data_IF_420288397761
#
_entry.id   IF_420288397761
#
_cell.length_a   1.000
_cell.length_b   1.000
_cell.length_c   1.000
_cell.angle_alpha   90.00
_cell.angle_beta   90.00
_cell.angle_gamma   90.00
#
_symmetry.space_group_name_H-M   'P 1'
#
loop_
_entity.id
_entity.type
_entity.pdbx_description
1 polymer ?
#
# COMPACT_ATOMS: atom_id res chain seq x y z
N UNK A 1 56.95 11.98 -30.20
CA UNK A 1 57.49 10.87 -31.26
C UNK A 1 56.23 10.38 -30.36
N UNK A 2 55.56 9.58 -31.07
CA UNK A 2 54.51 8.76 -30.98
C UNK A 2 54.01 8.28 -29.70
N UNK A 3 52.67 8.57 -29.22
CA UNK A 3 51.06 7.97 -28.27
C UNK A 3 51.41 6.48 -29.35
N UNK A 4 51.36 5.37 -28.15
CA UNK A 4 50.15 4.40 -28.17
C UNK A 4 48.92 4.16 -28.25
N UNK A 5 48.16 3.96 -28.78
CA UNK A 5 46.49 4.24 -28.97
C UNK A 5 46.27 2.64 -28.19
N UNK A 6 45.07 3.27 -27.74
CA UNK A 6 43.71 1.94 -27.55
C UNK A 6 43.94 0.43 -26.89
N UNK A 7 42.79 0.14 -26.18
CA UNK A 7 41.63 0.00 -26.62
C UNK A 7 40.66 0.30 -25.44
N UNK A 8 39.92 1.13 -25.60
CA UNK A 8 38.19 0.96 -24.73
C UNK A 8 37.82 -0.40 -24.89
N UNK A 9 37.47 -0.93 -23.82
CA UNK A 9 36.20 -2.34 -23.84
C UNK A 9 35.23 -1.18 -23.38
N UNK A 10 33.99 -1.68 -23.50
CA UNK A 10 32.75 -1.16 -23.35
C UNK A 10 32.19 -0.81 -21.85
N UNK A 11 31.37 -0.06 -22.07
CA UNK A 11 30.38 0.03 -20.55
C UNK A 11 29.68 -1.39 -20.13
N UNK A 12 30.32 -1.86 -19.33
CA UNK A 12 28.67 -2.44 -18.64
C UNK A 12 27.46 -1.96 -18.72
N UNK A 13 26.35 -2.15 -18.75
CA UNK A 13 25.37 -1.10 -19.00
C UNK A 13 24.83 -1.63 -17.22
N UNK A 14 24.28 -0.61 -17.19
CA UNK A 14 23.82 -0.67 -15.41
C UNK A 14 23.22 -1.70 -15.62
N UNK A 15 23.25 -2.80 -14.56
CA UNK A 15 22.51 -3.48 -13.70
C UNK A 15 21.46 -2.90 -13.59
N UNK A 16 20.60 -3.27 -14.33
CA UNK A 16 18.83 -2.78 -13.89
C UNK A 16 18.71 -3.96 -12.90
N UNK A 17 19.32 -3.03 -11.59
CA UNK A 17 18.11 -3.36 -9.97
C UNK A 17 16.58 -2.85 -10.36
N UNK A 18 16.10 -4.14 -10.39
CA UNK A 18 14.60 -4.31 -10.28
C UNK A 18 14.31 -3.02 -9.06
N UNK A 19 13.66 -1.96 -9.86
CA UNK A 19 13.68 -0.85 -8.73
C UNK A 19 13.53 -0.98 -7.40
N UNK A 20 13.72 -0.46 -6.25
CA UNK A 20 13.52 -0.61 -5.05
C UNK A 20 12.20 -0.54 -5.29
N UNK A 21 11.01 -0.86 -4.99
CA UNK A 21 9.71 -0.23 -5.10
C UNK A 21 9.37 0.57 -4.25
N UNK A 22 9.09 1.76 -5.00
CA UNK A 22 8.80 2.93 -4.25
C UNK A 22 8.29 3.14 -2.77
N UNK A 23 9.23 3.62 -2.23
CA UNK A 23 9.63 4.01 -0.53
C UNK A 23 8.00 4.75 -0.71
N UNK A 24 7.13 4.24 -0.96
CA UNK A 24 6.18 5.10 -0.39
C UNK A 24 5.89 4.98 1.14
N UNK A 25 6.98 3.85 1.90
CA UNK A 25 7.41 3.59 3.56
C UNK A 25 8.21 4.85 3.90
N UNK A 26 8.15 6.51 3.38
CA UNK A 26 8.38 7.70 4.58
C UNK A 26 7.19 8.45 4.43
N UNK A 27 6.37 8.58 4.67
CA UNK A 27 5.50 9.13 5.19
C UNK A 27 4.91 7.89 6.21
N UNK A 28 5.94 7.73 7.31
CA UNK A 28 4.82 6.57 8.45
C UNK A 28 4.16 7.37 9.30
N UNK A 29 2.91 7.87 8.72
CA UNK A 29 1.94 7.96 9.28
C UNK A 29 1.52 6.02 9.46
N UNK A 30 1.43 5.50 11.21
CA UNK A 30 1.20 4.38 11.21
C UNK A 30 -0.03 3.97 10.37
N UNK A 31 0.22 3.50 9.25
CA UNK A 31 -1.15 3.40 8.09
C UNK A 31 -1.16 1.96 7.80
N UNK A 32 -1.72 0.98 8.61
CA UNK A 32 -1.67 -0.32 8.32
C UNK A 32 -2.89 -0.81 7.28
N UNK A 33 -2.47 -1.55 6.23
CA UNK A 33 -2.74 -1.96 4.91
C UNK A 33 -3.37 -3.41 5.64
N UNK A 34 -4.37 -4.26 5.29
CA UNK A 34 -5.00 -5.30 5.22
C UNK A 34 -6.29 -5.20 4.26
N UNK A 35 -6.47 -7.11 4.31
CA UNK A 35 -7.69 -6.89 3.23
C UNK A 35 -8.86 -8.16 3.85
N UNK A 36 -10.09 -8.28 3.57
CA UNK A 36 -11.18 -8.35 4.02
C UNK A 36 -11.37 -9.15 2.69
N UNK A 37 -11.65 -10.99 3.12
CA UNK A 37 -12.77 -11.86 2.47
C UNK A 37 -13.81 -11.96 2.49
N UNK A 38 -14.45 -11.12 1.20
CA UNK A 38 -16.34 -11.47 1.62
C UNK A 38 -16.73 -11.97 0.45
N UNK A 39 -17.43 -12.90 0.12
CA UNK A 39 -18.59 -13.51 -0.85
C UNK A 39 -17.72 -13.65 -1.94
N UNK A 40 -16.21 -14.33 -1.56
CA UNK A 40 -14.91 -14.20 -2.72
C UNK A 40 -14.61 -13.69 -2.81
N UNK A 41 -14.66 -12.09 -2.70
CA UNK A 41 -14.08 -11.05 -3.27
C UNK A 41 -13.10 -10.69 -1.85
N UNK A 42 -11.91 -9.63 -2.65
CA UNK A 42 -10.95 -9.40 -1.73
C UNK A 42 -11.44 -7.55 -1.60
N UNK A 43 -11.14 -7.83 -0.83
CA UNK A 43 -11.36 -5.85 -0.89
C UNK A 43 -10.29 -5.59 -0.20
N UNK A 44 -9.81 -4.41 -0.16
CA UNK A 44 -8.44 -3.60 0.62
C UNK A 44 -9.05 -2.80 1.81
N UNK A 45 -8.25 -2.05 2.66
CA UNK A 45 -8.83 -1.52 3.60
C UNK A 45 -7.22 -0.88 4.20
N UNK A 46 -7.58 -0.14 4.58
CA UNK A 46 -6.47 0.72 5.24
C UNK A 46 -6.49 1.75 7.05
N UNK A 47 -6.04 1.08 8.14
CA UNK A 47 -5.93 1.29 9.06
C UNK A 47 -5.26 2.89 9.37
N UNK A 48 -5.48 3.97 9.85
CA UNK A 48 -4.58 5.13 9.77
C UNK A 48 -4.43 5.61 11.53
N UNK A 49 -3.68 4.84 12.16
CA UNK A 49 -3.28 5.22 13.82
C UNK A 49 -3.48 6.90 13.95
N UNK A 50 -2.88 7.64 12.57
CA UNK A 50 -2.35 8.98 13.22
C UNK A 50 -3.87 9.25 13.67
N UNK A 51 -5.27 9.52 12.17
CA UNK A 51 -6.57 9.74 12.68
C UNK A 51 -6.93 8.53 13.61
N UNK A 52 -6.70 7.60 13.45
CA UNK A 52 -7.79 6.27 13.85
C UNK A 52 -8.71 5.80 12.95
N UNK A 53 -8.47 6.40 11.70
CA UNK A 53 -9.40 5.98 10.66
C UNK A 53 -8.72 4.91 10.04
N UNK A 54 -10.12 4.09 9.62
CA UNK A 54 -10.24 3.08 8.57
C UNK A 54 -10.66 3.18 7.20
N UNK A 55 -10.24 3.53 6.09
CA UNK A 55 -10.50 3.38 5.13
C UNK A 55 -10.51 2.08 4.46
N UNK A 56 -11.82 2.25 3.46
CA UNK A 56 -12.52 0.80 2.82
C UNK A 56 -12.26 1.08 1.24
N UNK A 57 -11.05 0.36 0.73
CA UNK A 57 -11.05 0.52 -0.86
C UNK A 57 -11.55 -1.07 -1.52
N UNK A 58 -12.45 -1.33 -2.43
CA UNK A 58 -12.90 -1.98 -3.64
C UNK A 58 -12.55 -1.18 -4.71
N UNK A 59 -12.30 -2.37 -5.74
CA UNK A 59 -12.15 -1.72 -7.02
C UNK A 59 -10.99 -0.96 -7.50
N UNK A 60 -10.16 -0.21 -6.28
CA UNK A 60 -9.43 1.13 -6.48
C UNK A 60 -10.36 2.50 -5.97
N UNK A 61 -12.04 2.20 -5.62
CA UNK A 61 -12.64 3.06 -5.19
C UNK A 61 -12.76 3.09 -3.86
N UNK A 62 -12.46 4.37 -2.79
CA UNK A 62 -13.13 4.09 -1.44
C UNK A 62 -14.76 4.34 -1.27
N UNK A 63 -14.71 3.10 -0.55
CA UNK A 63 -16.39 3.08 -0.24
C UNK A 63 -16.96 3.83 0.89
N UNK A 64 -15.51 3.80 2.03
CA UNK A 64 -15.95 4.20 3.18
C UNK A 64 -14.60 4.64 4.26
N UNK A 65 -15.16 5.63 4.85
CA UNK A 65 -14.18 6.07 6.16
C UNK A 65 -14.59 6.10 7.32
N UNK A 66 -14.05 5.55 8.49
CA UNK A 66 -14.69 6.05 9.28
C UNK A 66 -13.45 5.68 10.70
N UNK A 67 -13.71 6.05 12.25
CA UNK A 67 -13.14 6.37 13.01
C UNK A 67 -13.56 5.60 14.04
N UNK A 68 -12.73 4.16 14.27
CA UNK A 68 -12.80 3.49 15.59
C UNK A 68 -12.65 4.55 16.67
N UNK A 69 -13.53 4.73 17.56
CA UNK A 69 -13.19 5.48 18.65
C UNK A 69 -13.26 4.86 19.82
N UNK A 70 -12.58 4.62 20.51
CA UNK A 70 -11.58 3.95 22.10
C UNK A 70 -10.78 2.74 21.69
N UNK A 71 -10.78 1.70 20.54
CA UNK A 71 -10.16 0.78 20.29
C UNK A 71 -9.39 0.27 18.92
N UNK A 72 -8.07 1.21 18.88
CA UNK A 72 -6.84 0.72 17.11
C UNK A 72 -7.34 -0.51 17.18
N UNK A 73 -7.53 -1.94 18.14
CA UNK A 73 -7.86 -3.16 17.86
C UNK A 73 -9.00 -3.37 16.79
N UNK A 74 -9.71 -2.78 16.94
CA UNK A 74 -11.25 -3.52 16.49
C UNK A 74 -11.38 -3.08 14.98
N UNK A 75 -10.21 -1.69 14.70
CA UNK A 75 -10.29 -1.38 13.26
C UNK A 75 -10.98 -2.37 12.04
N UNK A 76 -10.30 -3.77 12.42
CA UNK A 76 -10.81 -4.97 11.51
C UNK A 76 -12.24 -4.96 11.44
N UNK A 77 -12.79 -5.27 12.69
CA UNK A 77 -14.44 -5.34 12.86
C UNK A 77 -15.35 -4.13 12.44
N UNK A 78 -14.33 -3.19 12.63
CA UNK A 78 -15.25 -2.06 12.14
C UNK A 78 -15.27 -1.78 10.84
N UNK A 79 -14.33 -2.41 9.67
CA UNK A 79 -14.29 -2.67 8.72
C UNK A 79 -15.38 -3.65 8.17
N UNK A 80 -15.02 -4.62 8.86
CA UNK A 80 -16.06 -5.75 8.35
C UNK A 80 -17.27 -5.79 8.81
N UNK A 81 -17.91 -4.65 10.00
CA UNK A 81 -19.64 -4.31 9.86
C UNK A 81 -19.75 -2.97 8.91
N UNK A 82 -18.75 -1.62 8.56
CA UNK A 82 -19.17 -1.14 7.17
C UNK A 82 -19.53 -1.58 6.15
N UNK A 83 -18.26 -2.72 5.89
CA UNK A 83 -19.02 -3.19 4.74
C UNK A 83 -20.11 -4.27 4.87
N UNK A 84 -20.81 -4.50 5.73
CA UNK A 84 -21.53 -5.55 5.82
C UNK A 84 -23.05 -4.21 5.35
N UNK A 85 -22.98 -3.24 6.19
CA UNK A 85 -23.76 -2.54 5.93
C UNK A 85 -23.95 -1.44 4.20
N UNK A 86 -22.89 -1.46 3.56
CA UNK A 86 -22.46 -1.18 2.54
C UNK A 86 -23.05 -2.04 1.99
N UNK A 87 -22.62 -3.29 1.57
CA UNK A 87 -22.73 -4.66 0.53
C UNK A 87 -23.90 -5.42 1.33
N UNK A 88 -25.12 -4.76 1.99
CA UNK A 88 -26.09 -4.86 1.98
C UNK A 88 -26.99 -4.98 0.96
N UNK A 89 -26.61 -5.40 -0.27
CA UNK A 89 -27.63 -4.88 -1.59
C UNK A 89 -28.11 -6.59 -1.87
#
# INVERSE_FOLDING_TARGET
>A
MRRPEEPTPASPAPLSMPAPQPETARLVAETIGFHIERGGRRIDATYSARNGIVTVNYRGKTLSTYSPQDDPESYRTVARQLLSVMLAI
#
